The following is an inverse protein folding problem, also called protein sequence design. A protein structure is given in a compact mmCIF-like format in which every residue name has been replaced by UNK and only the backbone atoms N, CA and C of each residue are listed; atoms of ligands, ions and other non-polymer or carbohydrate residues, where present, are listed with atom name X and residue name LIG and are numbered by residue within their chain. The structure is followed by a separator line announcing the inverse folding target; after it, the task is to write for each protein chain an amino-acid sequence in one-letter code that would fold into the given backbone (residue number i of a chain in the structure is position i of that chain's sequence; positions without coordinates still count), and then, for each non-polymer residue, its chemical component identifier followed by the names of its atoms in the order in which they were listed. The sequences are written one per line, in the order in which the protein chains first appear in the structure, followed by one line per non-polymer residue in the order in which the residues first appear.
data_IF_036208669614
#
_entry.id   IF_036208669614
#
_cell.length_a   1.000
_cell.length_b   1.000
_cell.length_c   1.000
_cell.angle_alpha   90.00
_cell.angle_beta   90.00
_cell.angle_gamma   90.00
#
_symmetry.space_group_name_H-M   'P 1'
#
loop_
_entity.id
_entity.type
_entity.pdbx_description
1 polymer ?
#
# COMPACT_ATOMS: atom_id res chain seq x y z
N UNK A 1 7.30 -18.22 9.69
CA UNK A 1 6.26 -19.12 10.07
C UNK A 1 7.56 -20.31 11.23
N UNK A 2 8.21 -20.18 10.96
CA UNK A 2 9.53 -20.93 12.01
C UNK A 2 10.02 -20.84 12.95
N UNK A 3 9.84 -19.62 13.48
CA UNK A 3 9.82 -18.81 14.16
C UNK A 3 8.52 -18.79 15.33
N UNK A 4 7.11 -19.03 14.80
CA UNK A 4 6.20 -19.48 15.76
C UNK A 4 5.71 -17.59 15.33
N UNK A 5 6.01 -17.06 14.43
CA UNK A 5 5.38 -15.96 14.06
C UNK A 5 4.35 -15.96 12.84
N UNK A 6 3.44 -15.36 13.13
CA UNK A 6 1.98 -14.94 11.99
C UNK A 6 2.62 -14.25 10.94
N UNK A 7 2.94 -14.40 9.59
CA UNK A 7 2.78 -13.30 8.39
C UNK A 7 2.04 -13.35 7.56
N UNK A 8 1.97 -12.32 6.99
CA UNK A 8 0.85 -12.04 5.59
C UNK A 8 1.85 -11.55 4.48
N UNK A 9 1.39 -11.41 3.59
CA UNK A 9 1.95 -10.61 2.94
C UNK A 9 0.98 -10.24 1.86
N UNK A 10 1.18 -9.41 1.07
CA UNK A 10 0.57 -8.52 0.47
C UNK A 10 0.99 -7.37 -0.88
N UNK A 11 0.61 -7.56 -1.81
CA UNK A 11 1.17 -7.05 -3.12
C UNK A 11 0.18 -6.37 -4.36
N UNK A 12 0.20 -5.43 -4.92
CA UNK A 12 -0.95 -5.37 -6.07
C UNK A 12 -0.90 -6.36 -6.75
N UNK A 13 -2.50 -6.93 -6.98
CA UNK A 13 -2.48 -7.70 -8.36
C UNK A 13 -2.42 -7.23 -9.88
N UNK A 14 -1.54 -7.89 -10.09
CA UNK A 14 -1.06 -7.43 -11.84
C UNK A 14 -1.11 -8.87 -12.57
N UNK A 15 -2.02 -8.26 -13.59
CA UNK A 15 -2.76 -9.40 -15.00
C UNK A 15 -1.19 -10.13 -15.55
N UNK A 16 -0.29 -10.91 -14.70
CA UNK A 16 1.09 -11.66 -14.82
C UNK A 16 0.30 -13.32 -14.79
N UNK A 17 1.75 -14.23 -15.45
CA UNK A 17 1.42 -15.74 -15.49
C UNK A 17 1.07 -15.82 -14.45
N UNK A 18 1.46 -15.13 -13.02
CA UNK A 18 1.02 -15.88 -11.49
C UNK A 18 -0.16 -15.94 -11.42
N UNK A 19 -0.92 -14.80 -11.88
CA UNK A 19 -2.17 -15.02 -11.51
C UNK A 19 -3.34 -15.84 -12.20
N UNK A 20 -2.38 -16.37 -13.30
CA UNK A 20 -3.37 -17.46 -14.06
C UNK A 20 -3.28 -18.40 -13.61
N UNK A 21 -1.69 -18.97 -12.81
CA UNK A 21 -1.26 -20.23 -12.37
C UNK A 21 -1.84 -20.60 -10.80
N UNK A 22 -2.66 -19.66 -10.43
CA UNK A 22 -3.00 -19.75 -9.05
C UNK A 22 -4.69 -19.63 -8.66
N UNK A 23 -5.31 -20.36 -7.15
CA UNK A 23 -6.94 -19.73 -7.17
C UNK A 23 -6.91 -18.94 -6.57
N UNK A 24 -7.56 -18.41 -6.60
CA UNK A 24 -7.88 -17.08 -5.57
C UNK A 24 -9.59 -16.91 -4.70
N UNK A 25 -9.54 -16.91 -4.07
CA UNK A 25 -10.98 -16.52 -2.94
C UNK A 25 -11.01 -15.31 -2.58
N UNK A 26 -12.09 -14.46 -2.55
CA UNK A 26 -12.20 -13.33 -2.13
C UNK A 26 -11.63 -13.16 -0.26
N UNK A 27 -10.98 -12.39 0.04
CA UNK A 27 -10.57 -12.13 1.54
C UNK A 27 -11.35 -10.81 2.08
N UNK A 28 -11.51 -10.02 1.13
CA UNK A 28 -11.99 -8.77 1.74
C UNK A 28 -12.41 -7.74 0.69
N UNK A 29 -13.65 -6.72 0.74
CA UNK A 29 -13.79 -5.89 -0.22
C UNK A 29 -14.07 -4.72 0.39
N UNK A 30 -13.99 -3.66 -0.13
CA UNK A 30 -14.21 -2.36 0.26
C UNK A 30 -13.72 -1.33 -0.47
N UNK A 31 -14.39 0.04 0.10
CA UNK A 31 -14.09 1.11 -0.73
C UNK A 31 -13.47 2.27 -0.27
N UNK A 32 -12.77 3.45 -0.54
CA UNK A 32 -12.33 4.75 0.16
C UNK A 32 -12.29 5.77 -0.95
N UNK A 33 -12.61 6.91 -0.07
CA UNK A 33 -12.71 8.28 -1.48
C UNK A 33 -11.22 8.62 -1.64
N UNK A 34 -10.91 9.10 -2.77
CA UNK A 34 -9.83 9.26 -3.74
C UNK A 34 -9.93 10.14 -4.87
N UNK A 35 -9.84 11.66 -4.16
CA UNK A 35 -10.10 12.61 -4.68
C UNK A 35 -11.22 13.09 -4.67
N UNK A 36 -12.59 12.81 -6.18
CA UNK A 36 -13.94 13.36 -6.50
C UNK A 36 -14.57 11.47 -6.53
N UNK A 37 -13.55 10.21 -6.57
CA UNK A 37 -14.07 9.53 -6.52
C UNK A 37 -14.01 8.55 -5.64
N UNK A 38 -14.93 7.56 -6.18
CA UNK A 38 -15.11 6.54 -4.72
C UNK A 38 -14.02 5.32 -5.40
N UNK A 39 -12.84 4.91 -4.98
CA UNK A 39 -12.42 3.74 -5.09
C UNK A 39 -12.80 2.32 -4.61
N UNK A 40 -13.25 1.43 -5.29
CA UNK A 40 -13.63 -0.01 -4.93
C UNK A 40 -12.23 -0.86 -5.08
N UNK A 41 -12.01 -1.85 -4.26
CA UNK A 41 -11.38 -3.03 -4.08
C UNK A 41 -11.10 -4.05 -3.38
N UNK A 42 -10.95 -5.19 -3.73
CA UNK A 42 -10.96 -6.58 -3.84
C UNK A 42 -9.58 -6.90 -3.05
N UNK A 43 -9.99 -7.40 -1.68
CA UNK A 43 -8.37 -8.09 -0.99
C UNK A 43 -8.65 -9.80 -1.82
N UNK A 44 -8.01 -10.39 -2.39
CA UNK A 44 -8.50 -11.67 -3.43
C UNK A 44 -7.00 -12.39 -2.10
N UNK A 45 -7.18 -13.61 -1.53
CA UNK A 45 -5.89 -14.65 -1.12
C UNK A 45 -5.82 -15.69 -2.04
N UNK A 46 -4.39 -16.30 -1.90
CA UNK A 46 -3.85 -17.46 -2.27
C UNK A 46 -4.83 -18.84 -1.90
N UNK A 47 -5.48 -19.27 -2.48
CA UNK A 47 -6.30 -20.18 -1.75
C UNK A 47 -5.51 -21.52 -1.84
N UNK A 48 -4.48 -22.00 -2.35
CA UNK A 48 -3.69 -23.45 -2.16
C UNK A 48 -2.86 -23.46 -0.92
N UNK A 49 -2.25 -22.62 -0.18
CA UNK A 49 -1.39 -22.92 0.74
C UNK A 49 0.48 -23.60 0.33
N UNK A 50 0.13 -23.33 -1.31
CA UNK A 50 1.44 -23.98 -1.46
C UNK A 50 2.85 -23.33 -1.29
N UNK A 51 2.64 -21.62 -1.00
CA UNK A 51 3.64 -20.89 -0.94
C UNK A 51 4.09 -21.21 0.99
N UNK A 52 3.73 -21.86 1.41
CA UNK A 52 3.94 -21.72 2.92
C UNK A 52 3.85 -20.65 3.92
N UNK A 53 3.22 -19.63 2.91
CA UNK A 53 2.51 -18.07 3.60
C UNK A 53 1.47 -17.81 3.37
N UNK A 54 0.63 -16.82 4.12
CA UNK A 54 -0.35 -16.32 3.72
C UNK A 54 0.15 -14.91 2.40
N UNK A 55 -0.73 -15.63 1.27
CA UNK A 55 -0.33 -14.25 0.01
C UNK A 55 -1.99 -14.10 0.03
N UNK A 56 -1.76 -12.21 0.08
CA UNK A 56 -2.66 -11.68 -0.46
C UNK A 56 -2.52 -10.97 -1.69
N UNK A 57 -3.08 -10.07 -2.53
CA UNK A 57 -3.55 -9.66 -3.55
C UNK A 57 -4.84 -8.12 -3.25
N UNK A 58 -4.14 -7.08 -3.79
CA UNK A 58 -5.14 -6.22 -3.84
C UNK A 58 -5.26 -5.61 -5.36
N UNK A 59 -6.52 -6.28 -5.58
CA UNK A 59 -7.47 -5.75 -6.70
C UNK A 59 -7.76 -4.33 -6.66
N UNK A 60 -7.59 -3.48 -7.74
CA UNK A 60 -8.66 -2.53 -8.10
C UNK A 60 -8.70 -1.94 -9.51
N UNK A 61 -10.07 -2.18 -9.66
CA UNK A 61 -9.92 -2.45 -11.50
C UNK A 61 -9.80 -1.03 -12.16
N UNK A 62 -9.09 -1.38 -13.53
CA UNK A 62 -8.79 0.19 -14.09
C UNK A 62 -7.29 0.35 -13.59
N UNK A 63 -7.05 0.44 -12.47
CA UNK A 63 -5.63 0.83 -11.78
C UNK A 63 -4.73 -0.21 -11.27
N UNK A 64 -4.63 -1.10 -11.47
CA UNK A 64 -3.42 -2.75 -10.38
C UNK A 64 -4.15 -3.76 -11.45
N UNK A 65 -4.91 -3.79 -12.14
CA UNK A 65 -5.21 -4.83 -13.10
C UNK A 65 -4.46 -4.51 -14.04
N UNK A 66 -3.68 -4.14 -14.44
CA UNK A 66 -2.90 -4.13 -15.57
C UNK A 66 -1.99 -5.18 -16.06
N UNK A 67 -1.45 -5.75 -17.09
CA UNK A 67 -0.20 -6.85 -17.61
C UNK A 67 1.35 -5.87 -17.30
N UNK A 68 1.31 -5.46 -17.20
CA UNK A 68 2.39 -4.09 -17.17
C UNK A 68 2.45 -3.03 -15.91
N UNK A 69 3.83 -3.51 -15.07
CA UNK A 69 3.78 -3.43 -13.49
C UNK A 69 3.96 -1.38 -13.42
N UNK A 70 4.95 -1.30 -14.46
CA UNK A 70 5.42 0.35 -14.51
C UNK A 70 5.58 0.69 -15.75
N UNK A 71 5.67 2.32 -15.65
CA UNK A 71 5.76 3.24 -16.56
C UNK A 71 4.94 3.75 -17.44
N UNK A 72 3.45 3.16 -16.43
CA UNK A 72 2.17 4.06 -17.10
C UNK A 72 2.19 5.80 -16.48
N UNK A 73 1.57 6.38 -17.10
CA UNK A 73 1.42 7.74 -16.79
C UNK A 73 0.36 7.65 -15.27
N UNK A 74 -0.19 7.68 -14.82
CA UNK A 74 -0.84 7.58 -13.60
C UNK A 74 -0.08 6.13 -12.58
N UNK A 75 1.17 6.24 -12.44
CA UNK A 75 1.91 5.37 -11.30
C UNK A 75 1.60 5.71 -10.23
N UNK A 76 1.51 6.99 -10.20
CA UNK A 76 1.64 7.64 -8.78
C UNK A 76 0.03 7.68 -8.41
N UNK A 77 -0.91 7.89 -9.02
CA UNK A 77 -2.08 7.36 -8.32
C UNK A 77 -2.11 5.76 -8.28
N UNK A 78 -2.16 5.12 -9.05
CA UNK A 78 -2.09 3.17 -8.80
C UNK A 78 -1.26 2.99 -8.02
N UNK A 79 -0.20 3.36 -7.08
CA UNK A 79 0.63 2.95 -5.61
C UNK A 79 -0.02 3.49 -4.82
N UNK A 80 -0.41 4.98 -5.05
CA UNK A 80 -0.98 5.64 -3.94
C UNK A 80 -2.60 4.82 -3.63
N UNK A 81 -3.00 4.19 -4.42
CA UNK A 81 -4.41 3.58 -4.30
C UNK A 81 -3.95 2.07 -3.74
N UNK A 82 -3.10 1.39 -4.51
CA UNK A 82 -2.96 0.33 -3.09
C UNK A 82 -2.57 0.03 -2.05
N UNK A 83 -1.73 1.66 -1.93
CA UNK A 83 -1.20 2.21 -0.07
C UNK A 83 -2.71 2.38 0.61
N UNK A 84 -3.41 2.47 -0.13
CA UNK A 84 -4.95 3.20 0.74
C UNK A 84 -5.56 1.87 1.07
N UNK A 85 -5.60 1.26 0.38
CA UNK A 85 -6.34 -0.03 0.21
C UNK A 85 -6.13 -0.61 1.17
N UNK A 86 -4.48 -0.98 1.15
CA UNK A 86 -3.74 -1.68 2.60
C UNK A 86 -4.25 -1.10 4.03
N UNK A 87 -4.38 0.05 3.86
CA UNK A 87 -4.48 0.97 5.46
C UNK A 87 -5.95 0.82 5.55
N UNK A 88 -6.92 0.58 4.74
CA UNK A 88 -8.38 0.32 5.17
C UNK A 88 -8.43 -0.95 5.35
N UNK A 89 -8.02 -2.13 4.66
CA UNK A 89 -8.15 -3.17 4.89
C UNK A 89 -7.09 -3.65 6.65
N UNK A 90 -6.22 -3.32 6.69
CA UNK A 90 -5.74 -3.69 7.97
C UNK A 90 -6.10 -2.42 9.19
N UNK A 91 -6.90 -1.42 8.99
CA UNK A 91 -7.77 -0.61 9.85
C UNK A 91 -8.89 -1.05 10.17
N UNK A 92 -9.28 -2.66 9.80
CA UNK A 92 -10.21 -3.30 10.17
C UNK A 92 -10.14 -4.46 10.57
N UNK A 93 -8.87 -4.94 11.33
CA UNK A 93 -8.80 -6.46 11.69
C UNK A 93 -8.90 -6.38 13.07
N UNK A 94 -9.94 -7.00 13.79
CA UNK A 94 -9.58 -7.37 15.32
C UNK A 94 -8.13 -7.51 15.81
N UNK A 95 -7.94 -8.89 15.19
CA UNK A 95 -6.59 -8.72 15.65
C UNK A 95 -5.41 -7.43 15.33
N UNK A 96 -5.01 -7.34 16.28
CA UNK A 96 -3.93 -6.18 16.55
C UNK A 96 -2.43 -6.74 15.57
N UNK A 97 -2.23 -6.02 14.80
CA UNK A 97 -1.24 -5.51 13.82
C UNK A 97 0.51 -5.84 14.57
N UNK A 98 1.57 -6.22 14.54
CA UNK A 98 2.97 -5.50 15.75
C UNK A 98 3.75 -4.67 14.97
N UNK A 99 3.79 -5.41 13.56
CA UNK A 99 4.74 -4.78 12.31
C UNK A 99 4.34 -4.56 11.37
N UNK A 100 4.19 -3.54 10.57
CA UNK A 100 4.29 -3.28 8.93
C UNK A 100 5.72 -3.09 8.23
N UNK A 101 6.12 -4.21 7.68
CA UNK A 101 7.01 -4.27 6.99
C UNK A 101 6.91 -3.90 5.24
N UNK A 102 7.06 -2.86 5.07
CA UNK A 102 6.84 -2.13 3.90
C UNK A 102 8.40 -2.26 2.46
N UNK A 103 7.81 -2.65 1.45
CA UNK A 103 9.42 -2.80 -0.19
C UNK A 103 9.16 -1.34 -0.74
N UNK A 104 10.34 -0.56 -0.71
CA UNK A 104 10.48 0.04 -1.95
C UNK A 104 9.53 1.38 -1.95
N UNK A 105 9.55 2.61 -2.80
CA UNK A 105 8.46 3.44 -2.92
C UNK A 105 7.45 3.14 -3.50
N UNK A 106 6.67 2.20 -3.68
CA UNK A 106 5.38 1.65 -3.55
C UNK A 106 4.75 1.09 -2.30
N UNK A 107 5.54 1.06 -1.43
CA UNK A 107 4.25 0.92 -0.29
C UNK A 107 5.14 1.90 0.93
N UNK A 108 5.95 2.83 0.45
CA UNK A 108 7.05 3.65 1.51
C UNK A 108 6.20 4.70 2.20
N UNK A 109 4.92 5.10 1.10
CA UNK A 109 3.92 6.00 2.43
C UNK A 109 3.11 5.47 3.18
N UNK A 110 2.75 4.27 3.16
CA UNK A 110 2.55 3.67 4.40
C UNK A 110 2.45 3.91 5.30
N UNK A 111 3.87 4.36 6.12
CA UNK A 111 4.56 4.49 6.96
C UNK A 111 3.56 5.82 7.67
N UNK A 112 3.82 7.09 6.61
CA UNK A 112 2.96 8.28 6.64
C UNK A 112 1.77 8.29 6.82
N UNK A 113 1.39 7.28 6.10
CA UNK A 113 -0.17 7.57 5.90
C UNK A 113 -0.77 6.85 7.62
N UNK A 114 -0.25 5.99 7.91
CA UNK A 114 -0.80 5.90 9.20
C UNK A 114 -1.08 6.29 10.87
N UNK A 115 0.51 7.27 10.50
CA UNK A 115 1.19 7.87 11.66
C UNK A 115 0.10 8.99 11.37
N UNK A 116 -0.09 9.76 10.06
CA UNK A 116 -0.68 10.86 10.06
C UNK A 116 -1.51 11.41 9.04
N UNK A 117 -2.75 10.70 8.61
CA UNK A 117 -3.51 10.75 8.55
C UNK A 117 -4.61 10.40 9.11
N UNK A 118 -5.72 11.29 9.36
CA UNK A 118 -6.62 11.59 10.78
C UNK A 118 -7.68 10.00 10.25
N UNK A 119 -8.31 9.73 9.78
CA UNK A 119 -8.74 8.34 9.41
C UNK A 119 -7.87 6.94 9.77
N UNK A 120 -6.87 6.76 9.97
CA UNK A 120 -5.83 6.02 10.55
C UNK A 120 -5.30 6.20 11.84
N UNK A 121 -5.19 7.21 12.20
CA UNK A 121 -4.94 7.34 13.92
C UNK A 121 -4.87 6.23 15.07
N UNK A 122 -6.60 5.20 14.61
CA UNK A 122 -6.51 4.53 15.47
C UNK A 122 -5.61 3.10 15.48
N UNK A 123 -4.45 3.40 14.24
CA UNK A 123 -3.92 2.28 13.90
C UNK A 123 -2.35 2.52 13.94
N UNK A 124 -2.16 3.87 14.05
CA UNK A 124 -0.65 4.48 14.47
C UNK A 124 0.61 4.32 15.41
N UNK A 125 -0.20 3.14 16.68
CA UNK A 125 0.67 2.06 17.35
C UNK A 125 1.53 0.69 16.37
N UNK A 126 0.71 0.65 15.50
CA UNK A 126 1.56 -0.63 14.27
C UNK A 126 3.32 0.08 14.18
N UNK A 127 4.13 -0.52 14.49
CA UNK A 127 5.84 -0.07 14.46
C UNK A 127 5.71 -1.08 12.50
N UNK A 128 6.79 -0.28 11.87
CA UNK A 128 7.32 0.13 10.85
C UNK A 128 8.03 -0.67 10.39
N UNK A 129 8.91 -1.12 9.16
CA UNK A 129 10.24 -1.48 9.17
C UNK A 129 9.98 -1.27 7.18
N UNK A 130 11.01 -0.40 6.80
CA UNK A 130 11.24 -0.48 5.25
C UNK A 130 12.63 -0.79 4.83
N UNK A 131 12.26 -1.95 3.52
CA UNK A 131 13.67 -2.52 2.78
C UNK A 131 13.57 -1.49 1.53
N UNK A 132 14.59 -1.45 1.57
CA UNK A 132 14.88 -0.58 -0.04
C UNK A 132 15.67 -1.77 -0.40
N UNK A 133 15.23 -2.28 -1.89
CA UNK A 133 16.21 -2.72 -2.87
C UNK A 133 16.54 -2.19 -3.45
N UNK A 134 16.02 -0.91 -3.94
CA UNK A 134 16.67 0.06 -4.98
C UNK A 134 16.67 1.60 -4.74
N UNK A 135 17.19 2.00 -4.63
CA UNK A 135 17.41 3.25 -3.80
C UNK A 135 17.12 4.45 -5.35
N UNK A 136 17.53 3.71 -6.10
CA UNK A 136 17.46 4.74 -7.49
C UNK A 136 16.03 4.99 -7.71
N UNK A 137 15.11 3.68 -7.43
CA UNK A 137 13.82 4.61 -8.02
C UNK A 137 13.06 4.94 -6.35
N UNK A 138 12.76 6.20 -6.67
CA UNK A 138 12.23 7.33 -4.89
C UNK A 138 10.45 7.53 -5.28
N UNK A 139 9.96 7.05 -6.68
CA UNK A 139 8.45 7.10 -6.51
C UNK A 139 8.32 8.57 -6.46
N UNK A 140 9.28 9.55 -7.14
CA UNK A 140 9.22 11.18 -7.28
C UNK A 140 7.74 11.40 -7.54
N UNK A 141 7.10 12.36 -7.15
CA UNK A 141 5.18 12.98 -8.28
C UNK A 141 5.58 13.94 -7.07
N UNK A 142 4.81 15.31 -7.95
CA UNK A 142 4.15 16.23 -7.93
C UNK A 142 2.89 16.68 -6.82
N UNK A 143 3.39 17.44 -6.05
CA UNK A 143 2.26 18.27 -4.95
C UNK A 143 0.72 17.73 -4.76
N UNK A 144 0.25 18.12 -6.44
CA UNK A 144 -1.09 18.18 -6.55
C UNK A 144 -1.81 16.35 -6.32
N UNK A 145 -0.52 15.35 -5.98
CA UNK A 145 -1.03 13.99 -5.81
C UNK A 145 -1.06 14.07 -4.15
N UNK A 146 -0.68 14.58 -3.44
CA UNK A 146 -1.29 15.12 -2.06
C UNK A 146 -2.87 14.75 -1.89
N UNK A 147 -3.38 15.61 -2.95
CA UNK A 147 -4.87 15.74 -2.68
C UNK A 147 -5.74 14.02 -3.22
N UNK A 148 -4.93 13.06 -3.41
CA UNK A 148 -5.17 12.16 -3.76
C UNK A 148 -5.14 10.86 -2.29
N UNK A 149 -4.01 11.41 -1.32
CA UNK A 149 -4.45 10.83 -0.07
C UNK A 149 -5.63 10.99 0.88
N UNK A 150 -5.83 10.32 1.59
CA UNK A 150 -6.86 10.70 3.27
C UNK A 150 -6.52 11.91 3.70
N UNK A 151 -7.34 12.79 4.14
CA UNK A 151 -7.56 13.85 4.99
C UNK A 151 -5.62 13.82 6.01
N UNK A 152 -4.77 14.19 6.13
CA UNK A 152 -3.63 14.39 7.10
C UNK A 152 -3.19 15.43 7.74
N UNK A 153 -2.60 15.05 8.57
CA UNK A 153 -1.95 16.55 9.38
C UNK A 153 -0.87 17.30 8.63
N UNK A 154 -1.32 18.48 7.98
CA UNK A 154 -0.70 19.58 6.98
C UNK A 154 0.62 20.01 7.21
N UNK A 155 0.98 20.29 8.57
CA UNK A 155 1.66 20.59 9.66
C UNK A 155 3.15 19.79 9.69
N UNK A 156 2.85 17.95 8.88
CA UNK A 156 4.18 17.05 8.68
C UNK A 156 4.26 17.06 6.97
N UNK A 157 3.83 18.16 6.76
CA UNK A 157 4.35 18.54 5.17
C UNK A 157 5.58 17.84 4.55
N UNK A 158 6.55 18.68 5.69
CA UNK A 158 7.89 18.40 5.40
C UNK A 158 8.37 16.96 5.59
N UNK A 159 7.83 16.23 6.16
CA UNK A 159 8.03 14.90 5.87
C UNK A 159 7.88 13.93 4.68
N UNK A 160 6.90 14.41 3.93
CA UNK A 160 6.34 14.33 2.22
C UNK A 160 7.77 15.06 0.94
N UNK A 161 8.64 16.44 1.82
CA UNK A 161 8.66 17.07 0.65
C UNK A 161 10.41 16.83 0.76
N UNK A 162 10.86 16.44 -0.54
CA UNK A 162 12.29 16.77 -0.89
C UNK A 162 12.46 17.21 -2.52
N UNK A 163 13.11 18.38 -2.06
CA UNK A 163 13.16 19.06 -3.55
C UNK A 163 11.85 19.62 -4.09
N UNK A 164 11.13 20.06 -3.87
CA UNK A 164 10.01 20.59 -3.93
C UNK A 164 8.95 19.68 -4.56
N UNK A 165 9.09 18.07 -4.91
CA UNK A 165 8.61 16.92 -4.68
C UNK A 165 8.51 16.33 -3.65
N UNK A 166 7.05 15.57 -3.93
CA UNK A 166 6.99 14.52 -2.83
C UNK A 166 7.82 13.42 -3.21
N UNK A 167 8.36 12.64 -1.97
CA UNK A 167 9.20 11.68 -2.38
C UNK A 167 9.05 10.45 -1.74
N UNK A 168 8.30 9.97 -1.78
CA UNK A 168 7.65 8.73 -1.28
C UNK A 168 9.18 7.39 -0.82
N UNK A 169 9.65 7.07 -1.19
CA UNK A 169 10.94 6.66 -0.47
C UNK A 169 11.55 7.46 0.62
N UNK A 170 12.04 8.86 0.74
CA UNK A 170 12.66 9.51 1.96
C UNK A 170 11.50 9.61 2.89
N UNK A 171 10.23 10.36 2.43
CA UNK A 171 8.47 9.81 3.55
C UNK A 171 9.20 8.60 4.52
N UNK A 172 8.82 7.62 3.82
CA UNK A 172 9.08 6.10 4.37
C UNK A 172 9.91 5.98 5.74
N UNK A 173 11.72 6.86 4.58
CA UNK A 173 12.76 6.81 5.49
C UNK A 173 12.29 7.60 7.02
N UNK A 174 11.08 8.62 6.79
CA UNK A 174 11.38 9.65 7.98
C UNK A 174 10.53 9.32 9.09
N UNK A 175 9.54 8.79 8.48
CA UNK A 175 8.27 7.89 9.37
C UNK A 175 8.61 6.40 10.19
#
# INVERSE_FOLDING_TARGET
NRLGHFAKVIMPMHRTKFLYENNWEVAHKGSFPMDDRNIEFTIIKEATNKLGFDLYCVDINGLLDREKIYGHEDDAERFLAFQIAVCEWISRWEHKLDILHVHDHHASLLPFMIQHCNVYQHISYIKTILTIHNAQYQGWMGWHNAALMPSWNTWKWGLLDWDKLINPLAAGIRC
#
